data_IF_869873180445
#
_entry.id   IF_869873180445
#
_cell.length_a   1.000
_cell.length_b   1.000
_cell.length_c   1.000
_cell.angle_alpha   90.00
_cell.angle_beta   90.00
_cell.angle_gamma   90.00
#
_symmetry.space_group_name_H-M   'P 1'
#
loop_
_entity.id
_entity.type
_entity.pdbx_description
1 polymer ?
#
# COMPACT_ATOMS: atom_id res chain seq x y z
N UNK A 1 -4.09 -23.99 5.13
CA UNK A 1 -2.75 -23.47 4.17
C UNK A 1 -3.14 -23.66 2.62
N UNK A 2 -2.97 -22.26 2.53
CA UNK A 2 -3.11 -22.40 0.61
C UNK A 2 -2.02 -22.27 -0.03
N UNK A 3 -1.67 -22.83 -0.95
CA UNK A 3 -0.33 -23.16 -1.72
C UNK A 3 0.00 -22.06 -2.20
N UNK A 4 1.43 -22.74 -2.23
CA UNK A 4 1.92 -21.06 -2.29
C UNK A 4 1.94 -20.61 -3.80
N UNK A 5 1.26 -21.21 -4.99
CA UNK A 5 1.15 -20.80 -6.29
C UNK A 5 -0.04 -20.21 -5.82
N UNK A 6 -1.27 -19.60 -5.03
CA UNK A 6 -1.63 -18.96 -5.11
C UNK A 6 -1.50 -17.47 -4.63
N UNK A 7 -0.15 -17.42 -3.74
CA UNK A 7 0.41 -16.32 -3.40
C UNK A 7 1.11 -15.49 -4.63
N UNK A 8 1.58 -16.16 -5.56
CA UNK A 8 2.03 -15.89 -6.37
C UNK A 8 1.30 -15.45 -7.71
N UNK A 9 0.19 -16.20 -7.74
CA UNK A 9 -0.67 -15.80 -8.60
C UNK A 9 -1.40 -14.02 -8.10
N UNK A 10 -1.74 -13.96 -7.41
CA UNK A 10 -2.24 -12.64 -6.54
C UNK A 10 -1.37 -11.37 -6.75
N UNK A 11 0.04 -11.97 -6.23
CA UNK A 11 1.15 -10.71 -6.48
C UNK A 11 1.69 -10.32 -7.62
N UNK A 12 1.49 -11.47 -8.94
CA UNK A 12 1.74 -10.92 -10.04
C UNK A 12 0.27 -10.15 -10.51
N UNK A 13 -0.72 -10.50 -10.53
CA UNK A 13 -1.91 -10.03 -10.86
C UNK A 13 -1.81 -8.34 -10.31
N UNK A 14 -1.61 -8.13 -8.89
CA UNK A 14 -1.51 -7.27 -8.04
C UNK A 14 -0.37 -6.37 -9.09
N UNK A 15 0.59 -6.53 -9.51
CA UNK A 15 1.68 -5.94 -10.11
C UNK A 15 0.76 -5.88 -11.26
N UNK A 16 0.44 -6.50 -12.13
CA UNK A 16 0.21 -6.73 -13.76
C UNK A 16 -0.93 -5.24 -13.89
N UNK A 17 -1.95 -5.51 -12.83
CA UNK A 17 -3.19 -4.36 -12.69
C UNK A 17 -2.56 -3.11 -13.09
N UNK A 18 -1.22 -3.37 -11.99
CA UNK A 18 -0.74 -1.33 -11.78
C UNK A 18 0.39 -1.41 -13.05
N UNK A 19 0.39 -1.56 -13.69
CA UNK A 19 1.30 -1.65 -14.64
C UNK A 19 0.95 -0.64 -15.95
N UNK A 20 -0.07 -0.71 -15.52
CA UNK A 20 -0.97 0.40 -17.07
C UNK A 20 -1.32 1.51 -16.39
N UNK A 21 -0.58 1.62 -14.48
CA UNK A 21 -0.17 3.44 -13.85
C UNK A 21 1.28 3.58 -14.39
N UNK A 22 1.88 2.92 -15.31
CA UNK A 22 3.12 3.15 -15.26
C UNK A 22 3.55 4.23 -16.16
N UNK A 23 2.18 4.13 -17.08
CA UNK A 23 2.87 5.46 -18.31
C UNK A 23 2.68 6.48 -17.90
N UNK A 24 2.30 6.92 -16.78
CA UNK A 24 2.26 8.22 -16.02
C UNK A 24 3.45 9.14 -15.88
N UNK A 25 3.85 9.57 -16.36
CA UNK A 25 4.70 10.84 -16.03
C UNK A 25 4.84 11.77 -15.34
N UNK A 26 5.69 12.08 -14.47
CA UNK A 26 5.68 13.67 -14.02
C UNK A 26 5.44 14.42 -14.95
N UNK A 27 4.11 15.29 -15.08
CA UNK A 27 3.84 16.39 -16.33
C UNK A 27 4.26 17.24 -15.95
N UNK A 28 5.44 17.84 -16.89
CA UNK A 28 6.00 19.00 -16.94
C UNK A 28 5.01 20.26 -17.63
N UNK A 29 4.88 20.91 -17.09
CA UNK A 29 4.60 22.44 -17.85
C UNK A 29 6.40 22.61 -18.68
N UNK A 30 6.53 22.60 -19.65
CA UNK A 30 7.64 23.22 -20.30
C UNK A 30 8.56 24.69 -19.97
N UNK A 31 7.77 25.29 -18.83
CA UNK A 31 8.48 26.15 -18.17
C UNK A 31 8.74 25.73 -17.23
N UNK A 32 9.97 25.77 -16.48
CA UNK A 32 10.15 25.57 -15.01
C UNK A 32 9.82 27.22 -14.13
N UNK A 33 8.55 27.45 -14.15
CA UNK A 33 7.93 27.95 -13.69
C UNK A 33 6.48 27.86 -13.11
N UNK A 34 6.36 28.18 -11.31
CA UNK A 34 5.60 28.21 -10.44
C UNK A 34 4.41 28.03 -11.26
N UNK A 35 3.21 27.42 -11.47
CA UNK A 35 1.69 27.43 -11.75
C UNK A 35 1.50 28.57 -11.38
N UNK A 36 1.28 30.25 -11.45
CA UNK A 36 0.45 30.61 -10.77
C UNK A 36 -1.23 30.90 -10.46
N UNK A 37 -1.44 30.73 -9.43
CA UNK A 37 -2.84 30.71 -8.91
C UNK A 37 -4.14 30.74 -9.53
N UNK A 38 -4.01 31.04 -11.09
CA UNK A 38 -5.27 31.67 -12.08
C UNK A 38 -5.86 30.70 -13.11
N UNK A 39 -5.15 29.55 -12.69
CA UNK A 39 -5.11 28.07 -13.48
C UNK A 39 -6.18 27.29 -12.96
N UNK A 40 -6.18 27.27 -11.11
CA UNK A 40 -6.61 26.54 -11.13
C UNK A 40 -8.01 26.66 -10.44
N UNK A 41 -8.65 28.46 -10.85
CA UNK A 41 -9.69 28.94 -11.07
C UNK A 41 -10.55 28.74 -12.46
N UNK A 42 -10.19 28.56 -13.57
CA UNK A 42 -9.91 28.14 -14.93
C UNK A 42 -10.58 26.80 -15.02
N UNK A 43 -10.13 25.75 -13.92
CA UNK A 43 -10.03 24.01 -14.35
C UNK A 43 -11.58 23.57 -13.57
N UNK A 44 -12.22 24.76 -13.19
CA UNK A 44 -13.68 24.90 -13.01
C UNK A 44 -14.63 25.10 -14.01
N UNK A 45 -13.91 25.30 -14.90
CA UNK A 45 -15.38 26.12 -16.58
C UNK A 45 -15.02 25.39 -17.24
N UNK A 46 -14.02 24.66 -18.08
CA UNK A 46 -13.67 24.80 -19.67
C UNK A 46 -13.61 22.68 -19.98
N UNK A 47 -14.53 22.20 -20.21
CA UNK A 47 -14.03 21.15 -20.35
C UNK A 47 -14.04 21.62 -22.07
N UNK A 48 -12.88 21.15 -23.18
CA UNK A 48 -13.07 21.18 -24.09
C UNK A 48 -11.53 20.92 -24.59
N UNK A 49 -11.88 19.21 -25.01
CA UNK A 49 -10.55 18.72 -26.18
C UNK A 49 -10.14 19.70 -26.91
N UNK A 50 -8.89 19.91 -26.87
CA UNK A 50 -8.35 19.71 -28.02
C UNK A 50 -6.49 19.75 -27.91
N UNK A 51 -5.97 18.49 -28.61
CA UNK A 51 -4.32 19.03 -29.17
C UNK A 51 -3.45 18.82 -27.56
N UNK A 52 -2.69 17.17 -27.75
CA UNK A 52 -1.42 16.86 -27.47
C UNK A 52 -1.24 15.81 -28.17
N UNK A 53 -1.33 16.09 -29.32
CA UNK A 53 -0.85 15.01 -30.17
C UNK A 53 0.67 15.23 -30.54
N UNK A 54 1.44 14.41 -29.94
CA UNK A 54 3.08 14.27 -29.61
C UNK A 54 3.15 12.71 -28.81
N UNK A 55 3.67 11.96 -29.69
CA UNK A 55 4.07 10.91 -28.80
C UNK A 55 3.06 9.84 -28.58
N UNK A 56 2.31 8.72 -29.02
CA UNK A 56 2.29 7.52 -29.28
C UNK A 56 1.70 6.90 -30.20
N UNK A 57 2.44 6.53 -31.66
CA UNK A 57 1.17 5.44 -31.80
C UNK A 57 1.52 4.49 -31.72
N UNK A 58 0.82 3.08 -31.56
CA UNK A 58 0.16 2.35 -31.09
C UNK A 58 -0.32 2.05 -29.82
N UNK A 59 -1.50 1.78 -29.80
CA UNK A 59 -2.43 1.01 -28.72
C UNK A 59 -3.94 1.84 -28.54
N UNK A 60 -5.02 1.92 -29.53
CA UNK A 60 -6.20 2.58 -29.42
C UNK A 60 -7.37 1.87 -28.57
N UNK A 61 -7.04 0.75 -28.41
CA UNK A 61 -7.48 0.08 -27.23
C UNK A 61 -7.65 0.17 -25.87
N UNK A 62 -6.67 0.74 -25.69
CA UNK A 62 -6.50 0.75 -24.01
C UNK A 62 -6.83 2.22 -23.39
N UNK A 63 -6.67 3.30 -24.27
CA UNK A 63 -7.07 4.66 -24.26
C UNK A 63 -8.57 4.45 -23.95
N UNK A 64 -9.72 3.81 -23.90
CA UNK A 64 -10.74 4.09 -23.78
C UNK A 64 -11.53 3.34 -22.63
N UNK A 65 -10.43 2.84 -21.63
CA UNK A 65 -11.12 2.63 -20.29
C UNK A 65 -11.21 3.91 -19.28
N UNK A 66 -12.29 3.72 -18.70
CA UNK A 66 -12.38 4.40 -17.48
C UNK A 66 -11.63 4.68 -16.19
N UNK A 67 -10.69 3.74 -16.36
CA UNK A 67 -9.46 3.18 -15.52
C UNK A 67 -8.37 4.36 -15.61
N UNK A 68 -8.12 4.47 -17.65
CA UNK A 68 -7.37 5.19 -18.16
C UNK A 68 -7.17 6.72 -17.67
N UNK A 69 -8.32 7.02 -18.15
CA UNK A 69 -8.66 8.43 -17.61
C UNK A 69 -8.37 8.88 -16.01
N UNK A 70 -8.49 8.01 -14.81
CA UNK A 70 -8.95 8.36 -13.49
C UNK A 70 -7.26 8.30 -13.68
N UNK A 71 -6.26 7.68 -14.25
CA UNK A 71 -4.88 7.66 -13.96
C UNK A 71 -4.50 8.86 -14.27
N UNK A 72 -4.25 9.15 -15.18
CA UNK A 72 -3.81 10.50 -15.85
C UNK A 72 -4.54 12.05 -15.45
N UNK A 73 -5.13 12.31 -14.28
CA UNK A 73 -6.02 13.16 -13.81
C UNK A 73 -5.02 14.19 -13.05
N UNK A 74 -5.10 15.70 -13.62
CA UNK A 74 -3.66 16.62 -13.38
C UNK A 74 -3.70 16.78 -12.15
N UNK A 75 -4.65 16.27 -11.17
CA UNK A 75 -4.33 16.26 -9.71
C UNK A 75 -3.90 15.30 -8.87
N UNK A 76 -3.24 13.82 -9.70
CA UNK A 76 -2.61 13.23 -9.16
C UNK A 76 -1.30 13.57 -9.11
N UNK A 77 -0.71 14.32 -10.72
CA UNK A 77 0.57 15.05 -11.33
C UNK A 77 1.23 16.03 -10.43
N UNK A 78 0.25 16.99 -10.35
CA UNK A 78 0.28 17.60 -9.78
C UNK A 78 0.91 17.28 -8.24
N UNK A 79 0.07 17.05 -7.30
CA UNK A 79 0.78 16.32 -6.05
C UNK A 79 1.75 15.29 -6.38
N UNK A 80 2.23 14.69 -6.58
CA UNK A 80 3.50 14.08 -7.16
C UNK A 80 4.64 15.05 -6.93
N UNK A 81 4.51 16.05 -8.13
CA UNK A 81 5.57 16.94 -8.12
C UNK A 81 5.91 17.61 -6.63
N UNK A 82 4.88 18.26 -5.94
CA UNK A 82 4.92 18.81 -4.32
C UNK A 82 5.71 17.95 -3.96
N UNK A 83 5.28 16.71 -3.72
CA UNK A 83 5.32 15.85 -2.73
C UNK A 83 6.71 15.26 -3.11
N UNK A 84 7.79 15.56 -4.00
CA UNK A 84 8.49 14.37 -4.65
C UNK A 84 9.60 15.40 -5.29
N UNK A 85 9.63 16.16 -6.34
CA UNK A 85 10.35 17.43 -7.05
C UNK A 85 10.69 18.65 -6.25
N UNK A 86 9.52 19.04 -5.97
CA UNK A 86 9.67 20.21 -5.41
C UNK A 86 10.49 20.11 -3.49
N UNK A 87 9.99 18.85 -3.03
CA UNK A 87 10.17 18.81 -1.73
C UNK A 87 12.14 18.22 -1.39
N UNK A 88 12.71 19.49 -0.88
CA UNK A 88 13.57 19.35 -0.33
C UNK A 88 14.33 18.34 0.16
N UNK A 89 13.51 17.47 1.34
CA UNK A 89 13.70 16.69 2.11
C UNK A 89 13.74 14.91 0.99
N UNK A 90 13.36 14.73 0.24
CA UNK A 90 13.27 13.89 -0.96
C UNK A 90 14.68 13.83 -1.65
N UNK A 91 14.85 15.47 -2.08
CA UNK A 91 15.73 15.32 -3.29
C UNK A 91 17.46 15.60 -2.28
N UNK A 92 17.48 15.33 -0.85
CA UNK A 92 18.50 15.01 0.05
C UNK A 92 19.33 16.75 0.62
N UNK A 93 18.54 17.62 -0.05
CA UNK A 93 19.30 18.83 -0.19
C UNK A 93 19.10 19.28 1.56
N UNK A 94 20.12 19.16 2.28
CA UNK A 94 20.75 19.18 3.90
C UNK A 94 20.18 18.08 4.80
N UNK A 95 20.26 18.04 5.77
CA UNK A 95 20.00 17.40 7.08
C UNK A 95 18.86 16.45 7.03
N UNK A 96 18.54 15.20 7.15
CA UNK A 96 17.93 13.97 7.19
C UNK A 96 17.13 14.21 8.32
N UNK A 97 17.45 14.82 9.59
CA UNK A 97 16.49 15.63 10.68
C UNK A 97 15.33 15.97 10.40
N UNK A 98 15.60 17.33 9.05
CA UNK A 98 14.52 17.95 8.83
C UNK A 98 13.24 17.33 8.08
N UNK A 99 13.06 15.68 7.83
CA UNK A 99 12.11 15.32 7.66
C UNK A 99 11.35 15.19 8.84
N UNK A 100 11.51 15.03 9.85
CA UNK A 100 10.60 14.87 11.51
C UNK A 100 10.41 16.28 11.62
N UNK A 101 11.07 17.71 10.99
CA UNK A 101 10.53 18.61 11.61
C UNK A 101 9.45 19.51 10.47
N UNK A 102 9.94 19.06 9.31
CA UNK A 102 8.80 19.40 8.32
C UNK A 102 7.52 18.54 8.26
N UNK A 103 6.77 18.95 7.11
CA UNK A 103 5.64 18.22 6.64
C UNK A 103 5.72 17.60 5.56
N UNK A 104 4.67 16.81 5.27
CA UNK A 104 4.85 15.84 3.59
C UNK A 104 5.69 16.90 2.56
N UNK A 105 4.93 18.03 2.39
CA UNK A 105 5.85 18.68 1.52
C UNK A 105 6.60 19.65 1.67
N UNK A 106 7.16 19.42 2.77
CA UNK A 106 8.73 19.65 2.78
C UNK A 106 8.71 21.38 3.66
N UNK A 107 7.86 21.22 4.30
CA UNK A 107 7.37 23.01 4.82
C UNK A 107 7.79 22.71 6.23
N UNK A 108 8.11 23.56 7.11
CA UNK A 108 8.64 23.24 8.59
C UNK A 108 7.07 23.16 9.13
N UNK A 109 6.76 22.81 10.13
CA UNK A 109 5.99 22.37 10.87
C UNK A 109 5.06 23.87 11.99
N UNK A 110 6.09 24.17 12.07
CA UNK A 110 6.09 25.66 12.69
C UNK A 110 5.34 26.48 12.29
N UNK A 111 5.88 26.69 10.46
CA UNK A 111 5.24 27.55 9.65
C UNK A 111 3.66 27.97 9.39
N UNK A 112 3.26 29.11 9.52
CA UNK A 112 1.77 29.01 9.40
C UNK A 112 1.21 29.08 7.88
N UNK A 113 2.02 28.89 7.49
CA UNK A 113 1.33 27.89 6.19
C UNK A 113 1.72 26.73 5.58
N UNK A 114 2.23 25.76 6.43
CA UNK A 114 2.38 24.12 6.90
C UNK A 114 0.81 23.34 7.02
N UNK A 115 0.01 22.79 6.03
CA UNK A 115 -0.50 21.92 5.65
C UNK A 115 -0.54 21.08 7.12
N UNK A 116 0.70 20.75 7.62
CA UNK A 116 0.26 20.08 9.28
C UNK A 116 0.16 18.80 8.49
N UNK A 117 0.45 18.57 7.54
CA UNK A 117 0.10 16.62 7.43
C UNK A 117 1.43 16.07 7.53
N UNK A 118 1.90 15.44 8.78
CA UNK A 118 2.69 14.90 9.39
C UNK A 118 3.03 13.31 9.03
N UNK A 119 3.93 13.06 8.00
CA UNK A 119 4.08 11.69 7.04
C UNK A 119 5.69 11.81 6.97
N UNK A 120 6.75 11.53 7.81
CA UNK A 120 8.05 11.34 8.55
C UNK A 120 8.53 10.04 7.37
N UNK A 121 7.54 8.88 7.33
CA UNK A 121 7.99 7.58 7.11
C UNK A 121 7.97 7.54 5.50
N UNK A 122 6.74 8.54 4.82
CA UNK A 122 6.48 8.27 3.40
C UNK A 122 7.68 9.34 3.31
N UNK A 123 8.19 10.32 3.34
CA UNK A 123 9.42 11.23 2.74
C UNK A 123 10.58 10.71 2.47
N UNK A 124 10.63 9.53 3.89
CA UNK A 124 11.82 8.96 4.04
C UNK A 124 11.90 7.74 2.60
N UNK A 125 10.66 7.15 2.53
CA UNK A 125 10.61 6.16 1.54
C UNK A 125 10.46 6.81 -0.05
N UNK A 126 10.47 7.76 0.03
CA UNK A 126 10.73 9.05 -0.83
C UNK A 126 12.16 9.41 -1.56
N UNK A 127 13.03 9.43 -0.40
CA UNK A 127 14.33 9.81 -0.23
C UNK A 127 15.25 8.61 -0.56
N UNK A 128 14.67 8.06 -0.24
CA UNK A 128 15.32 6.28 -0.28
C UNK A 128 15.30 6.20 -1.82
N UNK A 129 14.14 5.81 -2.28
CA UNK A 129 13.75 5.82 -4.07
C UNK A 129 14.26 6.88 -4.72
N UNK A 130 14.74 7.93 -4.21
CA UNK A 130 15.23 9.11 -4.72
C UNK A 130 16.70 8.79 -4.73
N UNK A 131 17.55 8.67 -3.77
CA UNK A 131 18.43 7.73 -3.72
C UNK A 131 19.23 6.22 -4.54
N UNK A 132 18.23 5.99 -5.10
CA UNK A 132 18.50 4.80 -5.83
C UNK A 132 18.50 4.81 -7.14
N UNK A 133 16.81 5.82 -7.64
CA UNK A 133 16.38 6.08 -8.88
C UNK A 133 16.71 7.33 -9.34
N UNK A 134 16.87 8.49 -8.65
CA UNK A 134 16.47 9.66 -9.18
C UNK A 134 14.70 9.87 -8.87
N UNK A 135 14.44 11.04 -9.96
CA UNK A 135 13.20 11.28 -10.52
C UNK A 135 12.61 10.34 -11.12
N UNK A 136 12.85 9.28 -11.12
CA UNK A 136 12.28 8.26 -12.58
C UNK A 136 10.59 7.80 -12.03
N UNK A 137 9.25 8.63 -13.00
CA UNK A 137 8.29 8.48 -12.09
C UNK A 137 8.29 6.62 -11.90
N UNK A 138 8.40 5.92 -12.85
CA UNK A 138 8.55 4.59 -13.17
C UNK A 138 9.03 4.12 -11.79
N UNK A 139 10.22 4.67 -11.64
CA UNK A 139 10.72 3.97 -10.11
C UNK A 139 9.79 4.06 -9.22
N UNK A 140 8.47 5.03 -8.61
CA UNK A 140 7.81 5.40 -7.59
C UNK A 140 6.81 4.67 -8.02
N UNK A 141 6.08 4.59 -9.02
CA UNK A 141 4.71 3.52 -9.54
C UNK A 141 5.41 2.22 -9.04
N UNK A 142 6.42 1.52 -9.47
CA UNK A 142 7.04 0.33 -9.44
C UNK A 142 6.87 -0.08 -7.51
N UNK A 143 7.16 1.09 -6.65
CA UNK A 143 7.54 0.85 -5.53
C UNK A 143 5.74 1.06 -4.97
N UNK A 144 5.28 1.70 -5.24
CA UNK A 144 4.30 1.52 -5.12
C UNK A 144 3.17 0.20 -5.20
N UNK A 145 3.46 -0.46 -6.75
CA UNK A 145 2.89 -1.48 -7.18
C UNK A 145 3.23 -2.82 -6.33
N UNK A 146 4.83 -2.65 -5.75
CA UNK A 146 5.27 -3.92 -5.16
C UNK A 146 4.61 -3.63 -3.52
N UNK A 147 4.34 -2.78 -2.94
CA UNK A 147 3.65 -2.49 -1.69
C UNK A 147 1.93 -3.01 -1.61
N UNK A 148 1.26 -2.55 -3.00
CA UNK A 148 0.28 -3.61 -3.32
C UNK A 148 -0.17 -4.67 -3.11
N UNK A 149 0.96 -5.42 -4.01
CA UNK A 149 1.15 -6.62 -3.88
C UNK A 149 1.36 -7.71 -2.81
N UNK A 150 2.47 -6.78 -1.52
CA UNK A 150 2.65 -6.87 0.13
C UNK A 150 1.30 -6.49 0.82
N UNK A 151 0.71 -6.06 0.33
CA UNK A 151 -0.56 -5.21 1.21
C UNK A 151 -1.81 -6.70 0.88
N UNK A 152 -1.66 -7.19 -0.50
CA UNK A 152 -2.20 -8.37 -1.11
C UNK A 152 -2.30 -9.17 -0.54
N UNK A 153 -0.53 -9.78 -0.61
CA UNK A 153 -0.25 -11.30 -0.03
C UNK A 153 -1.00 -11.20 1.47
N UNK A 154 -0.64 -10.29 2.30
CA UNK A 154 -1.07 -10.12 3.68
C UNK A 154 -2.70 -10.70 3.70
N UNK A 155 -2.93 -9.45 3.51
CA UNK A 155 -4.89 -9.82 2.88
C UNK A 155 -5.24 -11.40 2.90
N UNK A 156 -4.65 -11.64 1.89
CA UNK A 156 -5.12 -13.25 1.47
C UNK A 156 -4.76 -14.16 2.49
N UNK A 157 -3.86 -14.09 2.90
CA UNK A 157 -2.88 -14.67 4.42
C UNK A 157 -3.54 -14.68 5.54
N UNK A 158 -4.28 -13.25 5.98
CA UNK A 158 -4.99 -13.17 6.85
C UNK A 158 -6.69 -13.74 6.67
N UNK A 159 -7.27 -13.87 5.27
CA UNK A 159 -8.50 -14.33 4.88
C UNK A 159 -8.16 -15.82 5.39
N UNK A 160 -6.83 -16.54 5.03
CA UNK A 160 -6.58 -17.80 5.31
C UNK A 160 -6.87 -18.16 6.89
N UNK A 161 -6.21 -17.22 7.56
CA UNK A 161 -6.14 -17.37 9.12
C UNK A 161 -7.81 -17.53 10.16
N UNK A 162 -8.38 -16.44 9.61
CA UNK A 162 -9.63 -16.14 9.84
C UNK A 162 -10.90 -17.07 9.57
N UNK A 163 -10.66 -17.29 8.14
CA UNK A 163 -12.43 -17.99 7.46
C UNK A 163 -11.92 -19.25 7.44
N UNK A 164 -10.54 -19.94 7.23
CA UNK A 164 -10.36 -21.31 6.94
C UNK A 164 -11.11 -21.66 5.88
N UNK A 165 -11.80 -20.94 5.14
CA UNK A 165 -12.18 -21.14 3.78
C UNK A 165 -12.10 -22.21 2.36
N UNK A 166 -12.11 -22.37 1.46
CA UNK A 166 -11.86 -23.56 0.45
C UNK A 166 -10.98 -22.29 -0.55
N UNK A 167 -10.03 -23.27 -0.67
CA UNK A 167 -9.00 -22.88 -1.05
C UNK A 167 -9.37 -21.61 -2.53
N UNK A 168 -9.91 -21.87 -3.64
CA UNK A 168 -10.38 -21.14 -4.05
C UNK A 168 -10.73 -19.90 -3.79
N UNK A 169 -11.78 -20.32 -2.73
CA UNK A 169 -12.51 -18.64 -2.27
C UNK A 169 -11.68 -17.52 -1.97
N UNK A 170 -10.32 -18.36 -1.22
CA UNK A 170 -9.28 -17.55 -0.71
C UNK A 170 -8.88 -16.66 -1.63
N UNK A 171 -8.35 -17.74 -2.95
CA UNK A 171 -7.97 -17.08 -4.16
C UNK A 171 -8.76 -15.99 -4.58
N UNK A 172 -10.38 -15.97 -5.14
CA UNK A 172 -11.00 -15.12 -5.31
C UNK A 172 -10.86 -13.89 -4.86
N UNK A 173 -11.08 -13.98 -2.93
CA UNK A 173 -10.79 -13.04 -2.18
C UNK A 173 -9.37 -11.69 -2.97
N UNK A 174 -8.22 -12.84 -2.80
CA UNK A 174 -7.24 -12.37 -3.26
C UNK A 174 -7.12 -11.38 -4.44
N UNK A 175 -7.37 -11.83 -5.36
CA UNK A 175 -7.53 -11.48 -6.61
C UNK A 175 -8.83 -10.48 -6.85
N UNK A 176 -9.59 -10.51 -5.77
CA UNK A 176 -10.96 -9.52 -6.38
C UNK A 176 -10.32 -8.03 -5.33
N UNK A 177 -9.35 -8.12 -4.56
CA UNK A 177 -8.56 -7.53 -3.18
C UNK A 177 -7.42 -6.49 -4.60
N UNK A 178 -7.20 -7.77 -5.27
CA UNK A 178 -5.70 -7.13 -5.61
C UNK A 178 -6.50 -5.98 -6.59
N UNK A 179 -7.39 -6.32 -7.79
CA UNK A 179 -7.66 -5.87 -9.13
C UNK A 179 -8.83 -4.69 -8.52
N UNK A 180 -9.14 -5.08 -6.97
CA UNK A 180 -10.47 -3.77 -6.83
C UNK A 180 -9.91 -2.20 -7.18
N UNK A 181 -11.25 -1.68 -8.17
CA UNK A 181 -10.66 -0.14 -8.54
C UNK A 181 -10.71 0.96 -6.90
N UNK A 182 -11.45 0.58 -6.31
CA UNK A 182 -11.31 1.50 -5.13
C UNK A 182 -9.50 1.84 -4.75
N UNK A 183 -8.85 0.78 -4.90
CA UNK A 183 -7.49 1.09 -4.85
C UNK A 183 -6.99 1.68 -5.99
N UNK A 184 -7.44 2.25 -7.21
CA UNK A 184 -6.98 2.67 -8.30
C UNK A 184 -6.11 4.43 -8.01
N UNK A 185 -6.75 4.70 -6.64
CA UNK A 185 -6.50 6.54 -6.45
C UNK A 185 -5.45 6.07 -5.70
N UNK A 186 -5.40 4.91 -4.56
CA UNK A 186 -3.91 5.40 -3.77
C UNK A 186 -2.85 4.56 -4.12
N UNK A 187 -2.71 3.84 -4.96
CA UNK A 187 -1.73 2.64 -5.87
C UNK A 187 -1.67 3.68 -7.24
N UNK A 188 -2.12 4.34 -7.94
CA UNK A 188 -2.20 4.72 -8.99
C UNK A 188 -1.40 6.59 -8.96
N UNK A 189 -1.43 7.08 -7.75
CA UNK A 189 -1.07 8.15 -7.46
C UNK A 189 0.45 7.94 -7.19
N UNK A 190 0.95 8.37 -6.90
CA UNK A 190 2.29 8.08 -6.48
C UNK A 190 2.73 8.71 -4.89
N UNK A 191 1.76 10.10 -4.65
CA UNK A 191 1.77 10.46 -3.04
C UNK A 191 0.41 9.32 -2.51
N UNK A 192 -0.07 8.38 -3.14
CA UNK A 192 -0.86 7.06 -2.48
C UNK A 192 -0.11 6.35 -1.45
N UNK A 193 1.20 6.31 -1.78
CA UNK A 193 1.97 5.49 -0.99
C UNK A 193 2.07 5.57 0.82
N UNK A 194 1.49 6.11 1.11
CA UNK A 194 0.70 6.56 1.93
C UNK A 194 0.15 5.31 2.72
N UNK A 195 -1.22 5.70 2.00
CA UNK A 195 -2.45 4.27 2.24
C UNK A 195 -1.96 3.05 2.25
N UNK A 196 -1.34 2.95 1.18
CA UNK A 196 -0.70 1.64 0.70
C UNK A 196 -0.04 0.86 2.08
N UNK A 197 1.15 1.78 2.54
CA UNK A 197 2.06 1.30 3.60
C UNK A 197 0.85 1.40 4.97
N UNK A 198 0.13 2.19 5.04
CA UNK A 198 -0.54 2.12 6.26
C UNK A 198 -1.29 1.17 6.32
N UNK A 199 -2.14 0.45 5.28
CA UNK A 199 -2.61 -0.96 5.40
C UNK A 199 -1.59 -1.84 5.57
N UNK A 200 -0.23 -1.90 4.74
CA UNK A 200 0.80 -3.41 5.61
C UNK A 200 0.62 -3.24 7.21
N UNK A 201 0.63 -2.13 7.21
CA UNK A 201 0.95 -2.26 8.83
C UNK A 201 -0.22 -2.28 9.73
N UNK A 202 -1.36 -2.12 9.33
CA UNK A 202 -2.44 -2.26 9.86
C UNK A 202 -2.41 -4.03 9.62
N UNK A 203 -2.63 -4.69 8.37
CA UNK A 203 -2.46 -5.99 8.38
C UNK A 203 -1.67 -6.78 9.32
N UNK A 204 -0.50 -5.94 9.03
CA UNK A 204 0.81 -6.74 9.55
C UNK A 204 -0.02 -7.05 11.51
N UNK A 205 -0.38 -6.38 11.81
CA UNK A 205 -0.57 -5.76 13.27
C UNK A 205 -1.70 -7.13 13.44
N UNK A 206 -2.54 -6.98 12.52
CA UNK A 206 -3.67 -8.19 12.69
C UNK A 206 -3.39 -9.73 12.87
N UNK A 207 -2.00 -9.98 11.42
CA UNK A 207 -1.90 -11.22 11.34
C UNK A 207 -0.83 -11.64 12.52
N UNK A 208 0.00 -10.60 13.48
CA UNK A 208 0.83 -11.03 14.35
C UNK A 208 -0.37 -11.26 15.97
N UNK A 209 -1.38 -10.65 15.54
CA UNK A 209 -2.14 -10.96 17.17
C UNK A 209 -2.47 -11.93 16.98
N UNK A 210 -3.22 -12.53 15.48
CA UNK A 210 -3.41 -13.70 15.34
C UNK A 210 -3.06 -14.94 16.06
N UNK A 211 -1.53 -14.62 15.50
CA UNK A 211 -0.49 -15.99 15.38
C UNK A 211 -0.26 -16.00 17.08
N UNK A 212 -0.03 -14.61 17.62
CA UNK A 212 -0.23 -15.15 18.94
C UNK A 212 -1.43 -15.43 19.91
N UNK A 213 -2.75 -14.89 19.27
CA UNK A 213 -3.47 -15.86 20.32
C UNK A 213 -3.12 -16.90 19.84
N UNK A 214 -3.53 -17.43 18.62
CA UNK A 214 -3.10 -19.37 18.52
C UNK A 214 -2.33 -19.98 19.26
N UNK A 215 -0.98 -19.51 19.67
CA UNK A 215 0.32 -19.68 20.18
C UNK A 215 -0.34 -19.65 22.16
N UNK A 216 -0.91 -18.69 22.46
CA UNK A 216 -1.16 -18.68 24.15
C UNK A 216 -2.01 -19.73 24.14
N UNK A 217 -3.27 -19.84 23.26
CA UNK A 217 -4.22 -20.87 23.30
C UNK A 217 -3.48 -22.56 23.38
N UNK A 218 -2.51 -22.40 22.81
CA UNK A 218 -1.75 -24.05 22.46
C UNK A 218 -1.03 -24.59 23.82
N UNK A 219 -0.69 -23.24 24.35
CA UNK A 219 0.10 -23.57 25.50
C UNK A 219 -0.58 -23.50 26.90
N UNK A 220 -2.15 -22.42 27.07
CA UNK A 220 -2.90 -23.17 27.90
C UNK A 220 -3.34 -24.48 27.74
N UNK A 221 -3.75 -24.90 26.86
CA UNK A 221 -3.92 -25.78 26.24
C UNK A 221 -2.84 -27.05 27.05
N UNK A 222 -1.88 -27.09 26.70
CA UNK A 222 -0.96 -28.29 27.55
C UNK A 222 -0.97 -28.11 28.86
N UNK A 223 -0.55 -26.82 29.58
CA UNK A 223 -0.80 -26.42 30.95
C UNK A 223 -2.52 -27.29 31.34
N UNK A 224 -2.96 -27.20 31.17
CA UNK A 224 -4.70 -27.75 31.50
C UNK A 224 -4.57 -29.40 31.31
N UNK A 225 -3.51 -29.80 30.34
CA UNK A 225 -3.58 -31.48 30.50
C UNK A 225 -2.65 -31.67 31.24
N UNK A 226 -2.34 -32.35 32.47
CA UNK A 226 -1.38 -32.68 32.94
C UNK A 226 -0.75 -34.01 31.95
N UNK A 227 -0.06 -34.72 31.59
CA UNK A 227 0.80 -35.72 30.90
C UNK A 227 0.06 -36.93 31.71
N UNK A 228 -0.92 -37.77 30.42
CA UNK A 228 -1.43 -38.79 30.82
C UNK A 228 0.14 -39.64 31.47
N UNK A 229 0.16 -39.94 32.93
CA UNK A 229 1.58 -40.50 33.23
C UNK A 229 0.77 -41.74 32.83
N UNK A 230 1.53 -42.84 32.16
CA UNK A 230 1.04 -44.21 32.25
C UNK A 230 2.07 -45.19 32.65
N UNK A 231 1.46 -45.49 33.48
CA UNK A 231 2.68 -46.54 34.13
C UNK A 231 1.52 -47.91 33.83
N UNK A 232 2.77 -48.46 33.73
CA UNK A 232 2.36 -50.17 33.10
C UNK A 232 1.30 -50.37 32.22
N UNK A 233 1.55 -49.58 31.16
CA UNK A 233 0.90 -49.97 29.72
C UNK A 233 -0.62 -49.28 30.30
N UNK A 234 -1.18 -49.15 30.92
CA UNK A 234 -2.86 -48.72 31.22
C UNK A 234 -2.96 -47.13 31.71
N UNK A 235 -3.90 -46.52 31.06
CA UNK A 235 -4.63 -44.86 30.95
C UNK A 235 -4.68 -45.01 32.21
N UNK A 236 -4.23 -44.53 33.27
CA UNK A 236 -4.96 -44.11 34.55
C UNK A 236 -5.53 -42.46 34.23
N UNK A 237 -6.96 -43.15 34.12
CA UNK A 237 -8.17 -42.07 34.17
C UNK A 237 -7.36 -40.67 34.06
N UNK A 238 -7.86 -39.75 33.31
CA UNK A 238 -8.27 -38.60 33.24
C UNK A 238 -9.06 -37.60 34.55
N UNK A 239 -9.14 -37.90 35.23
CA UNK A 239 -10.12 -37.42 36.44
C UNK A 239 -10.11 -36.16 36.70
N UNK A 240 -10.97 -35.75 36.44
CA UNK A 240 -11.07 -33.67 36.58
C UNK A 240 -11.43 -33.86 37.95
N UNK A 241 -10.09 -33.44 39.10
CA UNK A 241 -10.34 -33.35 40.57
C UNK A 241 -10.60 -31.90 40.49
N UNK A 242 -11.71 -31.38 40.94
CA UNK A 242 -12.28 -30.21 41.59
C UNK A 242 -14.00 -29.72 41.65
N UNK A 243 -14.71 -30.13 41.65
CA UNK A 243 -15.19 -29.77 42.13
C UNK A 243 -15.29 -28.91 43.58
N UNK A 244 -15.59 -27.49 43.02
CA UNK A 244 -15.53 -26.82 44.39
C UNK A 244 -17.04 -26.39 45.24
N UNK A 245 -17.14 -27.05 46.21
CA UNK A 245 -17.79 -26.79 47.15
C UNK A 245 -17.84 -25.81 48.02
N UNK A 246 -18.56 -24.59 47.63
CA UNK A 246 -19.16 -23.18 49.06
C UNK A 246 -19.84 -22.13 47.87
#
# INVERSE_FOLDING_TARGET
MIPNRYYCIVAAVAIAVNLNTLNGDFVYDDRHTPLESNLIFQSRRVMRFRHIDAFAADSNFLRSSPLYSLVLSPKIVYSAFQAIVANADVSGIGSMWRIFANDFWGIPLSHPGSHRSYRPLIVLTFRFNYALFGFSPLSYHMSNAVCHAIASLLFIALVDRIFQLSQMFILFCGLLFAVHAVHAEAVASIVGRADVVATICVLSTFYVYLQNKAQTSKIRRSDEMPDAITVDGKLLCCLPLGHVPF
#
